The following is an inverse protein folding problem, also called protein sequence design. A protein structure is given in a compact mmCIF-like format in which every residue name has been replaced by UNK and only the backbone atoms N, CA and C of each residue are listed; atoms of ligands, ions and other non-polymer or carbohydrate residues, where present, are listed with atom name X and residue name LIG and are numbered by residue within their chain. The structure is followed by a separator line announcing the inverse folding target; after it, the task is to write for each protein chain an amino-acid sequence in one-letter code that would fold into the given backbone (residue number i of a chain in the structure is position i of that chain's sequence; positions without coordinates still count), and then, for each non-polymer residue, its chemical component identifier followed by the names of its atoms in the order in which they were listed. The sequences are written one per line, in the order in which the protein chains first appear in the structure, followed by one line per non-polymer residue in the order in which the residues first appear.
data_IF_646692447777
#
_entry.id   IF_646692447777
#
_cell.length_a   1.000
_cell.length_b   1.000
_cell.length_c   1.000
_cell.angle_alpha   90.00
_cell.angle_beta   90.00
_cell.angle_gamma   90.00
#
_symmetry.space_group_name_H-M   'P 1'
#
loop_
_entity.id
_entity.type
_entity.pdbx_description
1 polymer ?
#
# COMPACT_ATOMS: atom_id res chain seq x y z
N UNK A 1 29.75 -2.98 2.27
CA UNK A 1 29.68 -2.65 4.00
C UNK A 1 29.68 -1.08 3.98
N UNK A 2 29.51 -0.32 2.67
CA UNK A 2 29.41 1.35 2.72
C UNK A 2 27.75 1.99 3.40
N UNK A 3 27.03 1.21 2.94
CA UNK A 3 25.55 1.81 3.93
C UNK A 3 25.73 2.10 5.25
N UNK A 4 26.28 1.17 6.08
CA UNK A 4 26.02 1.74 7.64
C UNK A 4 26.48 2.83 7.82
N UNK A 5 27.64 3.31 7.10
CA UNK A 5 28.47 4.32 7.24
C UNK A 5 27.92 5.63 6.93
N UNK A 6 27.35 5.82 5.45
CA UNK A 6 27.13 6.28 5.01
C UNK A 6 25.36 6.92 5.54
N UNK A 7 24.34 5.65 5.84
CA UNK A 7 23.41 6.23 6.69
C UNK A 7 23.25 6.62 8.24
N UNK A 8 24.33 6.36 8.27
CA UNK A 8 24.92 7.16 10.31
C UNK A 8 25.76 8.30 9.47
N UNK A 9 25.95 8.76 8.81
CA UNK A 9 26.51 10.04 8.18
C UNK A 9 25.41 11.05 8.41
N UNK A 10 24.30 10.69 7.29
CA UNK A 10 23.33 11.42 6.63
C UNK A 10 22.27 11.43 8.29
N UNK A 11 21.88 10.30 8.73
CA UNK A 11 21.46 10.35 9.85
C UNK A 11 21.37 11.60 11.05
N UNK A 12 23.15 11.06 11.26
CA UNK A 12 23.60 12.35 12.58
C UNK A 12 23.58 13.65 12.21
N UNK A 13 23.59 14.22 10.66
CA UNK A 13 24.19 15.67 10.60
C UNK A 13 22.38 15.96 10.22
N UNK A 14 21.27 15.23 9.66
CA UNK A 14 19.97 15.64 9.35
C UNK A 14 19.40 15.70 10.63
N UNK A 15 19.57 14.76 11.92
CA UNK A 15 18.60 14.73 13.42
C UNK A 15 19.55 15.99 14.00
N UNK A 16 20.98 16.60 13.78
CA UNK A 16 21.47 17.82 14.15
C UNK A 16 20.01 19.01 14.01
N UNK A 17 20.20 18.83 12.37
CA UNK A 17 19.51 19.95 12.01
C UNK A 17 18.14 19.94 12.57
N UNK A 18 17.70 18.93 12.55
CA UNK A 18 16.05 18.68 13.32
C UNK A 18 16.14 18.93 14.66
N UNK A 19 17.00 19.05 15.71
CA UNK A 19 17.23 19.10 16.75
C UNK A 19 17.17 21.11 16.71
N UNK A 20 18.06 21.24 16.01
CA UNK A 20 18.06 23.10 15.99
C UNK A 20 16.72 23.52 15.62
N UNK A 21 16.10 23.15 14.88
CA UNK A 21 15.06 23.46 13.81
C UNK A 21 13.57 23.49 15.17
N UNK A 22 13.47 22.69 15.45
CA UNK A 22 12.35 21.54 17.08
C UNK A 22 12.57 21.62 18.45
N UNK A 23 14.00 21.86 18.21
CA UNK A 23 14.34 21.70 20.29
C UNK A 23 14.00 20.63 20.18
N UNK A 24 14.05 19.53 19.62
CA UNK A 24 13.49 18.06 20.32
C UNK A 24 14.84 17.07 19.99
N UNK A 25 15.84 17.05 20.70
CA UNK A 25 16.78 15.76 20.62
C UNK A 25 16.53 14.10 20.55
N UNK A 26 15.60 14.22 20.66
CA UNK A 26 15.14 12.66 19.92
C UNK A 26 14.30 12.69 18.73
N UNK A 27 14.54 13.66 17.48
CA UNK A 27 14.02 12.89 16.51
C UNK A 27 15.08 12.88 15.72
N UNK A 28 14.76 11.43 14.80
CA UNK A 28 16.22 11.23 13.98
C UNK A 28 15.26 11.65 12.35
N UNK A 29 16.37 11.45 11.20
CA UNK A 29 16.35 11.66 10.25
C UNK A 29 17.13 10.34 9.42
N UNK A 30 16.59 9.62 8.23
CA UNK A 30 17.50 8.80 7.88
C UNK A 30 17.09 8.57 6.33
N UNK A 31 18.30 8.41 5.79
CA UNK A 31 18.05 8.42 3.96
C UNK A 31 16.87 7.43 3.46
N UNK A 32 16.39 6.58 4.25
CA UNK A 32 15.38 5.77 3.86
C UNK A 32 14.37 6.04 4.86
N UNK A 33 14.40 6.89 5.78
CA UNK A 33 13.44 6.60 6.71
C UNK A 33 12.47 8.11 6.51
N UNK A 34 13.20 8.93 5.73
CA UNK A 34 12.97 10.30 5.30
C UNK A 34 12.04 10.52 4.27
N UNK A 35 12.65 9.83 3.04
CA UNK A 35 11.40 9.60 1.67
C UNK A 35 10.53 8.70 1.91
N UNK A 36 10.38 7.70 2.47
CA UNK A 36 9.09 7.28 2.91
C UNK A 36 8.44 8.08 3.75
N UNK A 37 8.48 8.72 4.94
CA UNK A 37 7.53 9.35 5.37
C UNK A 37 7.26 10.14 4.53
N UNK A 38 8.26 10.84 3.73
CA UNK A 38 7.54 12.06 2.70
C UNK A 38 6.12 11.27 1.49
N UNK A 39 6.64 9.92 1.19
CA UNK A 39 5.65 9.65 0.81
C UNK A 39 4.34 9.30 1.30
N UNK A 40 4.57 8.70 2.39
CA UNK A 40 3.16 8.62 3.43
C UNK A 40 2.20 10.41 3.44
N UNK A 41 3.18 10.89 3.22
CA UNK A 41 2.62 12.49 4.22
C UNK A 41 2.10 12.82 2.52
N UNK A 42 2.82 12.87 1.24
CA UNK A 42 2.09 13.32 -0.08
C UNK A 42 0.78 11.92 -0.44
N UNK A 43 0.66 10.67 -0.03
CA UNK A 43 0.11 10.06 -0.17
C UNK A 43 -1.28 10.64 0.63
N UNK A 44 -1.44 10.92 1.70
CA UNK A 44 -2.23 11.34 2.88
C UNK A 44 -2.79 12.74 2.49
N UNK A 45 -2.13 13.97 1.78
CA UNK A 45 -2.64 14.99 1.15
C UNK A 45 -3.06 14.49 -0.13
N UNK A 46 -2.51 13.44 -0.86
CA UNK A 46 -3.27 13.23 -2.02
C UNK A 46 -5.00 12.50 -1.63
N UNK A 47 -5.14 11.72 -0.65
CA UNK A 47 -6.29 11.28 -0.24
C UNK A 47 -6.78 11.99 0.55
N UNK A 48 -6.24 13.48 0.90
CA UNK A 48 -7.28 14.33 1.96
C UNK A 48 -8.11 15.40 0.38
N UNK A 49 -7.38 15.28 -0.53
CA UNK A 49 -7.85 16.65 -1.75
C UNK A 49 -8.91 15.75 -2.28
N UNK A 50 -8.76 14.18 -2.43
CA UNK A 50 -9.89 13.50 -3.47
C UNK A 50 -10.57 12.94 -2.34
N UNK A 51 -10.70 13.65 -1.47
CA UNK A 51 -11.97 13.11 -0.47
C UNK A 51 -13.65 13.62 -1.47
N UNK A 52 -14.10 12.34 -1.78
CA UNK A 52 -15.24 12.44 -2.43
C UNK A 52 -16.69 11.35 -1.57
N UNK A 53 -17.43 11.32 -2.58
CA UNK A 53 -18.81 10.57 -2.31
C UNK A 53 -19.12 9.33 -2.88
N UNK A 54 -19.26 8.11 -2.57
CA UNK A 54 -19.69 7.32 -3.70
C UNK A 54 -20.77 7.02 -3.66
N UNK A 55 -21.41 7.15 -4.70
CA UNK A 55 -22.95 6.96 -5.26
C UNK A 55 -22.87 5.79 -5.76
N UNK A 56 -23.83 5.01 -4.82
CA UNK A 56 -24.28 3.39 -5.26
C UNK A 56 -25.72 2.92 -5.95
N UNK A 57 -25.55 2.84 -6.86
CA UNK A 57 -27.00 2.01 -7.75
C UNK A 57 -27.29 0.77 -7.87
N UNK A 58 -28.01 0.61 -6.99
CA UNK A 58 -28.47 -1.11 -7.65
C UNK A 58 -29.32 -1.28 -8.97
N UNK A 59 -29.05 -1.86 -9.83
CA UNK A 59 -30.21 -2.07 -11.17
C UNK A 59 -30.69 -2.82 -10.95
N UNK A 60 -30.95 -4.11 -9.61
CA UNK A 60 -32.12 -4.62 -9.51
C UNK A 60 -32.36 -5.10 -7.89
N UNK A 61 -33.54 -5.25 -7.31
CA UNK A 61 -33.60 -5.78 -6.07
C UNK A 61 -32.79 -7.21 -5.92
N UNK A 62 -31.47 -6.88 -5.14
CA UNK A 62 -30.18 -8.04 -5.58
C UNK A 62 -29.44 -8.01 -6.23
N UNK A 63 -29.56 -7.24 -7.34
CA UNK A 63 -28.45 -7.35 -8.17
C UNK A 63 -27.20 -6.19 -8.34
N UNK A 64 -26.28 -6.38 -9.14
CA UNK A 64 -25.06 -5.64 -9.35
C UNK A 64 -25.35 -4.39 -8.95
N UNK A 65 -24.11 -3.78 -7.74
CA UNK A 65 -23.95 -2.45 -7.66
C UNK A 65 -23.15 -1.56 -8.69
N UNK A 66 -23.63 -0.82 -9.10
CA UNK A 66 -22.87 -0.04 -9.89
C UNK A 66 -22.54 1.44 -9.09
N UNK A 67 -21.13 1.60 -8.74
CA UNK A 67 -20.43 2.53 -7.62
C UNK A 67 -19.50 3.48 -8.49
N UNK A 68 -20.24 5.06 -8.71
CA UNK A 68 -19.66 5.95 -8.87
C UNK A 68 -18.77 6.75 -8.19
N UNK A 69 -17.78 7.57 -8.48
CA UNK A 69 -16.80 8.18 -7.67
C UNK A 69 -17.23 9.76 -7.84
N UNK A 70 -17.79 11.04 -6.92
CA UNK A 70 -17.82 12.09 -7.40
C UNK A 70 -16.84 13.00 -6.29
N UNK A 71 -16.23 14.01 -6.55
CA UNK A 71 -15.14 14.71 -5.76
C UNK A 71 -16.08 15.68 -4.78
N UNK A 72 -17.62 16.48 -6.11
CA UNK A 72 -18.07 17.26 -5.79
C UNK A 72 -19.16 16.99 -4.75
N UNK A 73 -19.67 17.42 -3.73
CA UNK A 73 -20.39 17.64 -3.11
C UNK A 73 -22.15 17.78 -3.62
N UNK A 74 -21.83 18.82 -4.18
CA UNK A 74 -23.19 19.40 -5.39
C UNK A 74 -23.45 18.58 -6.10
N UNK A 75 -22.59 18.36 -6.70
CA UNK A 75 -23.11 17.09 -7.62
C UNK A 75 -23.48 15.89 -7.48
N UNK A 76 -22.51 15.39 -6.70
CA UNK A 76 -23.03 13.73 -5.94
C UNK A 76 -24.58 14.00 -5.03
N UNK A 77 -25.10 14.87 -4.85
CA UNK A 77 -26.24 15.70 -4.17
C UNK A 77 -27.57 15.62 -5.15
N UNK A 78 -26.83 16.27 -6.35
CA UNK A 78 -27.89 16.25 -7.89
C UNK A 78 -27.70 15.08 -8.18
N UNK A 79 -27.15 14.26 -8.04
CA UNK A 79 -27.32 12.81 -8.56
C UNK A 79 -28.73 12.42 -8.63
N UNK A 80 -29.24 11.66 -10.21
CA UNK A 80 -30.45 11.25 -10.23
C UNK A 80 -30.56 9.94 -9.27
N UNK A 81 -31.93 9.93 -8.59
CA UNK A 81 -32.47 8.92 -7.82
C UNK A 81 -32.12 7.58 -8.40
N UNK A 82 -33.10 7.87 -9.95
CA UNK A 82 -33.17 6.84 -10.80
C UNK A 82 -32.57 7.14 -11.92
N UNK A 83 -31.64 6.20 -12.33
CA UNK A 83 -31.26 6.35 -13.94
C UNK A 83 -31.42 4.66 -14.29
N UNK A 84 -31.86 5.22 -16.07
CA UNK A 84 -31.45 4.27 -17.31
C UNK A 84 -30.69 3.86 -17.02
N UNK A 85 -30.29 2.46 -17.22
CA UNK A 85 -28.99 1.66 -17.55
C UNK A 85 -29.37 0.92 -19.17
N UNK A 86 -28.27 1.42 -19.98
CA UNK A 86 -28.40 0.56 -21.16
C UNK A 86 -27.55 -0.53 -21.33
N UNK A 87 -27.68 -1.26 -21.38
CA UNK A 87 -26.90 -2.96 -21.47
C UNK A 87 -26.50 -2.98 -22.79
N UNK A 88 -25.23 -2.54 -23.21
CA UNK A 88 -24.28 -3.20 -24.27
C UNK A 88 -24.16 -4.59 -24.31
N UNK A 89 -24.14 -4.85 -25.91
CA UNK A 89 -23.93 -6.44 -25.81
C UNK A 89 -22.47 -7.26 -25.16
N UNK A 90 -23.13 -8.30 -24.93
CA UNK A 90 -21.97 -8.33 -23.94
C UNK A 90 -20.62 -9.36 -24.79
N UNK A 91 -19.39 -8.78 -24.26
CA UNK A 91 -18.03 -9.09 -25.31
C UNK A 91 -17.59 -10.65 -24.03
N UNK A 92 -18.01 -11.65 -24.83
CA UNK A 92 -17.06 -12.79 -24.04
C UNK A 92 -15.68 -12.80 -25.23
N UNK A 93 -14.67 -13.05 -24.06
CA UNK A 93 -13.21 -13.51 -23.93
C UNK A 93 -13.22 -14.29 -22.87
N UNK A 94 -11.65 -15.01 -24.03
CA UNK A 94 -11.36 -16.49 -23.18
C UNK A 94 -9.75 -15.38 -22.64
N UNK A 95 -9.35 -15.91 -21.10
CA UNK A 95 -8.41 -15.88 -20.54
C UNK A 95 -7.65 -16.53 -20.00
N UNK A 96 -6.81 -17.30 -20.30
CA UNK A 96 -5.99 -18.69 -19.22
C UNK A 96 -5.17 -17.21 -18.09
N UNK A 97 -5.43 -17.98 -17.19
CA UNK A 97 -5.02 -17.56 -16.04
C UNK A 97 -3.93 -18.22 -15.53
N UNK A 98 -2.81 -17.68 -15.23
CA UNK A 98 -1.81 -19.01 -14.86
C UNK A 98 -1.41 -18.67 -13.23
N UNK A 99 -1.03 -19.78 -12.57
CA UNK A 99 -0.42 -19.84 -10.98
C UNK A 99 0.24 -18.35 -10.85
N UNK A 100 0.48 -18.48 -9.52
CA UNK A 100 1.13 -17.17 -9.18
C UNK A 100 2.03 -18.03 -9.18
N UNK A 101 3.22 -16.72 -9.30
CA UNK A 101 5.08 -17.12 -9.35
C UNK A 101 5.20 -17.53 -7.61
N UNK A 102 6.37 -18.23 -7.42
CA UNK A 102 6.68 -18.15 -6.38
C UNK A 102 6.95 -17.07 -5.47
N UNK A 103 7.16 -16.83 -4.28
CA UNK A 103 6.86 -16.05 -3.08
C UNK A 103 8.66 -15.26 -3.16
N UNK A 104 8.45 -13.38 -3.52
CA UNK A 104 9.57 -13.12 -2.88
C UNK A 104 9.63 -12.77 -1.80
N UNK A 105 10.35 -11.84 -1.45
CA UNK A 105 10.45 -11.19 0.12
C UNK A 105 9.14 -10.16 -0.02
N UNK A 106 9.33 -9.60 -0.45
CA UNK A 106 8.06 -7.98 -0.90
C UNK A 106 6.48 -8.74 -0.98
N UNK A 107 6.42 -10.20 -1.86
CA UNK A 107 5.23 -10.52 -2.19
C UNK A 107 4.58 -11.36 -0.58
N UNK A 108 6.06 -12.19 -0.19
CA UNK A 108 5.57 -12.60 1.31
C UNK A 108 4.83 -11.27 2.27
N UNK A 109 5.92 -10.10 2.32
CA UNK A 109 5.62 -9.96 3.61
C UNK A 109 4.35 -8.58 3.24
N UNK A 110 3.70 -8.79 1.51
CA UNK A 110 2.49 -8.35 1.37
C UNK A 110 1.03 -9.08 1.85
N UNK A 111 1.24 -10.41 1.07
CA UNK A 111 0.06 -11.43 1.49
C UNK A 111 0.16 -11.71 3.11
N UNK A 112 1.29 -11.78 3.47
CA UNK A 112 1.15 -11.95 5.02
C UNK A 112 0.74 -10.69 5.84
N UNK A 113 1.02 -9.25 5.45
CA UNK A 113 0.03 -8.28 6.05
C UNK A 113 -1.80 -8.42 5.40
N UNK A 114 -1.67 -8.86 4.19
CA UNK A 114 -3.00 -8.77 3.86
C UNK A 114 -3.92 -9.61 4.46
N UNK A 115 -3.35 -10.82 4.86
CA UNK A 115 -4.15 -12.02 4.56
C UNK A 115 -4.05 -12.44 6.47
N UNK A 116 -2.87 -12.42 6.70
CA UNK A 116 -2.75 -12.27 8.36
C UNK A 116 -2.32 -11.16 9.17
N UNK A 117 -2.38 -10.40 8.91
CA UNK A 117 -2.24 -8.92 9.62
C UNK A 117 -0.94 -8.59 10.22
N UNK A 118 0.10 -9.80 10.04
CA UNK A 118 1.42 -9.44 10.48
C UNK A 118 2.33 -8.56 10.09
N UNK A 119 2.56 -7.89 10.91
CA UNK A 119 3.76 -6.96 10.49
C UNK A 119 5.07 -7.43 9.84
N UNK A 120 5.57 -6.33 8.77
CA UNK A 120 6.64 -6.62 8.21
C UNK A 120 8.39 -7.44 9.26
N UNK A 121 7.85 -6.40 9.90
CA UNK A 121 9.11 -6.68 11.23
C UNK A 121 9.04 -8.53 11.84
N UNK A 122 7.66 -8.69 12.26
CA UNK A 122 7.23 -10.44 12.55
C UNK A 122 6.82 -11.10 11.73
N UNK A 123 6.94 -10.87 10.31
CA UNK A 123 6.67 -12.14 9.50
C UNK A 123 8.24 -12.05 8.75
N UNK A 124 9.28 -11.02 9.11
CA UNK A 124 10.81 -11.38 8.43
C UNK A 124 11.11 -12.51 9.95
N UNK A 125 10.89 -12.21 11.03
CA UNK A 125 11.59 -12.85 11.84
C UNK A 125 11.11 -14.37 12.08
N UNK A 126 9.54 -14.31 11.63
CA UNK A 126 9.37 -15.94 11.57
C UNK A 126 9.89 -16.72 10.02
N UNK A 127 9.77 -15.73 9.09
CA UNK A 127 10.62 -16.41 8.06
C UNK A 127 11.96 -16.98 8.50
N UNK A 128 12.87 -15.95 9.06
CA UNK A 128 14.44 -16.38 9.58
C UNK A 128 14.29 -17.41 10.53
N UNK A 129 13.21 -17.71 11.50
CA UNK A 129 12.98 -19.40 12.70
C UNK A 129 12.41 -20.41 11.47
N UNK A 130 11.66 -19.96 10.33
CA UNK A 130 11.54 -21.45 9.86
C UNK A 130 12.72 -21.69 8.67
N UNK A 131 13.14 -20.67 7.96
CA UNK A 131 14.47 -21.20 7.16
C UNK A 131 15.49 -21.76 8.48
N UNK A 132 16.08 -21.08 9.66
CA UNK A 132 16.94 -21.83 10.17
C UNK A 132 16.73 -23.44 10.63
N UNK A 133 15.20 -23.59 10.78
CA UNK A 133 14.34 -24.77 11.13
C UNK A 133 14.58 -25.62 9.76
N UNK A 134 14.75 -25.48 8.76
CA UNK A 134 15.16 -25.70 7.43
C UNK A 134 13.84 -26.30 6.57
N UNK A 135 12.57 -25.37 7.01
CA UNK A 135 11.29 -25.71 6.51
C UNK A 135 11.10 -24.57 5.00
N UNK A 136 11.83 -23.36 4.96
CA UNK A 136 11.88 -23.04 3.88
C UNK A 136 13.56 -22.99 2.91
N UNK A 137 13.28 -22.00 1.99
CA UNK A 137 14.44 -21.91 1.56
C UNK A 137 14.80 -20.37 1.91
N UNK A 138 16.15 -19.31 1.95
CA UNK A 138 16.12 -18.73 1.61
C UNK A 138 15.29 -17.11 1.47
N UNK A 139 14.56 -16.99 2.97
CA UNK A 139 13.24 -15.87 2.55
C UNK A 139 14.11 -13.89 2.07
N UNK A 140 14.86 -13.76 1.91
CA UNK A 140 15.18 -12.85 1.71
C UNK A 140 15.81 -12.42 0.52
N UNK A 141 15.26 -12.51 -0.51
CA UNK A 141 15.62 -13.10 -2.43
C UNK A 141 14.45 -12.10 -2.97
N UNK A 142 15.02 -11.18 -4.10
CA UNK A 142 14.21 -10.43 -5.19
C UNK A 142 13.73 -11.52 -6.05
N UNK A 143 14.25 -11.95 -5.90
CA UNK A 143 13.95 -12.74 -7.68
C UNK A 143 12.86 -14.62 -7.09
N UNK A 144 11.81 -14.16 -7.95
CA UNK A 144 10.93 -15.44 -8.14
C UNK A 144 11.78 -16.85 -8.22
N UNK A 145 11.51 -18.02 -7.36
CA UNK A 145 12.75 -18.90 -7.27
C UNK A 145 11.58 -20.55 -7.55
#
# INVERSE_FOLDING_TARGET
RGSRIEDRWIGFTLSQHLWAVYGKRWLGAGRVQTPVLGWIVERYQAWKENQGYYLIYSVSEGGEKIIFFETDKSKAKSAPQTASVILEEPIVWEEETLPAPPYTTDSLLFDANRILGYSASFTMKLAQDLFESGLITYHSTEVPR
#
